data_IF_731362549659
#
_entry.id   IF_731362549659
#
_cell.length_a   1.000
_cell.length_b   1.000
_cell.length_c   1.000
_cell.angle_alpha   90.00
_cell.angle_beta   90.00
_cell.angle_gamma   90.00
#
_symmetry.space_group_name_H-M   'P 1'
#
loop_
_entity.id
_entity.type
_entity.pdbx_description
1 polymer ?
#
# COMPACT_ATOMS: atom_id res chain seq x y z
N UNK A 1 33.35 8.16 56.93
CA UNK A 1 32.32 9.58 57.47
C UNK A 1 30.81 8.65 57.02
N UNK A 2 30.21 8.81 57.37
CA UNK A 2 28.59 8.53 57.13
C UNK A 2 28.23 9.77 56.14
N UNK A 3 27.21 9.10 55.15
CA UNK A 3 25.66 8.99 55.00
C UNK A 3 25.19 8.21 53.80
N UNK A 4 24.33 7.01 54.73
CA UNK A 4 23.60 6.25 53.66
C UNK A 4 22.51 7.23 53.82
N UNK A 5 21.60 6.93 52.27
CA UNK A 5 19.79 7.36 51.81
C UNK A 5 19.49 6.03 50.93
N UNK A 6 19.43 4.89 51.57
CA UNK A 6 18.03 4.70 51.61
C UNK A 6 16.90 4.72 50.28
N UNK A 7 16.55 3.40 49.51
CA UNK A 7 15.48 3.76 48.88
C UNK A 7 14.11 3.97 50.22
N UNK A 8 13.15 4.54 49.18
CA UNK A 8 11.78 4.94 50.06
C UNK A 8 11.65 6.28 49.02
N UNK A 9 10.42 6.68 48.09
CA UNK A 9 9.19 5.47 47.77
C UNK A 9 8.14 5.82 46.53
N UNK A 10 7.95 4.45 46.12
CA UNK A 10 7.30 4.40 45.05
C UNK A 10 5.68 5.15 45.56
N UNK A 11 5.96 6.41 45.45
CA UNK A 11 4.84 7.04 45.85
C UNK A 11 4.40 8.24 44.86
N UNK A 12 4.88 8.28 43.89
CA UNK A 12 4.28 9.28 42.83
C UNK A 12 3.25 9.01 41.76
N UNK A 13 2.46 8.03 42.34
CA UNK A 13 1.46 7.52 41.35
C UNK A 13 0.57 8.45 41.81
N UNK A 14 0.12 8.85 40.34
CA UNK A 14 -1.10 9.74 40.08
C UNK A 14 -1.53 10.91 41.35
N UNK A 15 -0.95 12.26 40.35
CA UNK A 15 -1.70 13.42 40.11
C UNK A 15 -1.92 13.84 38.49
N UNK A 16 -2.59 13.79 38.55
CA UNK A 16 -2.63 14.68 36.87
C UNK A 16 -4.13 14.05 36.03
N UNK A 17 -5.28 13.20 36.83
CA UNK A 17 -6.08 13.17 35.99
C UNK A 17 -7.26 14.46 35.37
N UNK A 18 -7.89 14.31 34.69
CA UNK A 18 -9.11 15.71 34.57
C UNK A 18 -8.42 16.78 33.98
N UNK A 19 -7.99 17.00 32.69
CA UNK A 19 -9.17 16.99 32.25
C UNK A 19 -8.61 17.13 30.68
N UNK A 20 -8.68 15.85 29.12
CA UNK A 20 -8.38 16.12 27.98
C UNK A 20 -10.00 15.34 27.27
N UNK A 21 -10.93 15.19 27.65
CA UNK A 21 -11.42 14.49 26.87
C UNK A 21 -11.73 14.42 24.90
N UNK A 22 -10.76 15.09 24.10
CA UNK A 22 -10.72 15.05 23.34
C UNK A 22 -9.25 15.48 22.40
N UNK A 23 -8.57 14.36 22.32
CA UNK A 23 -7.81 14.18 21.58
C UNK A 23 -7.35 12.46 21.11
N UNK A 24 -7.82 12.01 19.97
CA UNK A 24 -7.80 10.75 19.40
C UNK A 24 -6.01 10.81 18.69
N UNK A 25 -4.83 11.31 19.90
CA UNK A 25 -3.47 11.42 19.60
C UNK A 25 -2.48 11.31 20.78
N UNK A 26 -3.11 10.72 22.09
CA UNK A 26 -1.89 10.94 22.49
C UNK A 26 -1.49 9.42 23.42
N UNK A 27 -1.56 8.52 23.32
CA UNK A 27 -0.93 6.98 23.35
C UNK A 27 0.38 6.42 22.47
N UNK A 28 0.93 7.52 21.43
CA UNK A 28 2.49 7.20 21.71
C UNK A 28 3.21 7.48 22.75
N UNK A 29 4.13 6.90 23.24
CA UNK A 29 5.13 7.38 23.95
C UNK A 29 5.93 8.24 23.13
N UNK A 30 6.34 9.49 23.68
CA UNK A 30 7.04 10.41 22.44
C UNK A 30 8.32 9.41 22.69
N UNK A 31 8.94 8.85 21.94
CA UNK A 31 10.36 7.73 21.48
C UNK A 31 10.81 9.31 21.32
N UNK A 32 12.51 9.16 22.43
CA UNK A 32 13.21 10.06 21.55
C UNK A 32 13.53 9.95 19.93
N UNK A 33 13.84 11.21 19.10
CA UNK A 33 14.03 11.91 18.08
C UNK A 33 14.74 11.08 17.76
N UNK A 34 14.68 10.02 17.05
CA UNK A 34 15.84 9.19 16.72
C UNK A 34 16.18 9.74 15.28
N UNK A 35 17.76 10.57 15.14
CA UNK A 35 17.54 11.24 13.77
C UNK A 35 16.83 10.41 12.51
N UNK A 36 15.63 11.33 11.55
CA UNK A 36 14.84 11.05 10.77
C UNK A 36 15.83 9.80 9.50
N UNK A 37 15.61 8.75 9.62
CA UNK A 37 16.24 7.73 8.62
C UNK A 37 15.81 7.72 7.46
N UNK A 38 16.71 8.28 6.60
CA UNK A 38 16.18 8.77 5.30
C UNK A 38 15.93 7.58 4.29
N UNK A 39 14.76 7.34 4.19
CA UNK A 39 14.14 6.35 3.42
C UNK A 39 14.18 6.57 1.77
N UNK A 40 14.46 6.52 0.92
CA UNK A 40 14.15 7.08 -0.56
C UNK A 40 12.82 6.38 -0.92
N UNK A 41 12.26 7.62 -1.32
CA UNK A 41 10.53 7.41 -1.64
C UNK A 41 10.78 7.38 -3.29
N UNK A 42 10.52 6.04 -3.78
CA UNK A 42 11.28 5.61 -5.49
C UNK A 42 9.28 5.42 -5.85
N UNK A 43 9.11 5.75 -6.55
CA UNK A 43 7.54 5.89 -7.72
C UNK A 43 7.69 4.74 -8.55
N UNK A 44 7.10 3.73 -8.27
CA UNK A 44 6.09 2.82 -9.36
C UNK A 44 6.51 3.61 -10.46
N UNK A 45 6.89 3.27 -11.75
CA UNK A 45 6.49 3.39 -12.54
C UNK A 45 6.14 2.12 -13.67
N UNK A 46 5.13 1.75 -14.55
CA UNK A 46 4.06 1.04 -14.97
C UNK A 46 4.45 0.62 -16.56
N UNK A 47 5.52 0.01 -16.62
CA UNK A 47 5.83 -0.65 -18.04
C UNK A 47 5.10 -1.67 -18.59
N UNK A 48 4.01 -2.37 -18.03
CA UNK A 48 3.03 -3.49 -18.11
C UNK A 48 2.55 -3.21 -19.56
N UNK A 49 2.51 -4.35 -20.25
CA UNK A 49 1.20 -4.74 -21.83
C UNK A 49 0.19 -5.84 -21.42
N UNK A 50 -0.85 -4.94 -21.86
CA UNK A 50 -2.05 -6.30 -22.41
C UNK A 50 -1.61 -7.03 -23.63
N UNK A 51 -2.23 -8.07 -23.73
CA UNK A 51 -2.10 -8.90 -24.91
C UNK A 51 -4.00 -9.11 -24.99
N UNK A 52 -4.45 -9.64 -25.87
CA UNK A 52 -5.53 -10.42 -26.32
C UNK A 52 -5.14 -10.80 -27.63
N UNK A 53 -6.71 -11.52 -27.38
CA UNK A 53 -6.57 -12.32 -28.90
C UNK A 53 -6.28 -11.42 -30.51
N UNK A 54 -5.72 -11.60 -31.57
CA UNK A 54 -5.29 -11.06 -32.15
C UNK A 54 -6.87 -10.36 -33.05
N UNK A 55 -7.76 -11.82 -33.18
CA UNK A 55 -9.08 -11.20 -33.86
C UNK A 55 -8.25 -11.54 -35.45
N UNK A 56 -9.47 -11.58 -36.27
CA UNK A 56 -9.47 -12.14 -37.71
C UNK A 56 -9.70 -10.30 -38.70
N UNK A 57 -8.78 -10.10 -39.45
CA UNK A 57 -8.48 -9.04 -40.80
C UNK A 57 -7.97 -7.58 -40.00
N UNK A 58 -8.07 -6.68 -40.65
CA UNK A 58 -7.68 -5.45 -40.44
C UNK A 58 -8.41 -4.58 -38.76
N UNK A 59 -9.96 -5.57 -38.67
CA UNK A 59 -10.86 -4.72 -37.73
C UNK A 59 -10.63 -6.10 -36.37
N UNK A 60 -9.94 -6.91 -36.60
CA UNK A 60 -9.71 -7.92 -35.31
C UNK A 60 -10.82 -8.41 -34.70
N UNK A 61 -11.80 -8.98 -35.43
CA UNK A 61 -12.86 -9.66 -35.01
C UNK A 61 -12.87 -10.66 -34.35
N UNK A 62 -13.37 -10.87 -33.64
CA UNK A 62 -13.75 -12.41 -33.03
C UNK A 62 -14.92 -12.54 -32.95
N UNK A 63 -14.96 -14.05 -32.35
CA UNK A 63 -16.60 -14.60 -31.68
C UNK A 63 -16.97 -14.29 -30.75
N UNK A 64 -17.98 -14.35 -30.72
CA UNK A 64 -18.64 -14.14 -29.65
C UNK A 64 -18.78 -14.99 -28.40
N UNK A 65 -18.98 -16.47 -29.17
CA UNK A 65 -18.54 -17.50 -27.99
C UNK A 65 -17.75 -18.15 -28.09
N UNK A 66 -16.83 -17.84 -28.23
CA UNK A 66 -15.26 -17.78 -27.58
C UNK A 66 -15.18 -16.88 -26.30
N UNK A 67 -14.31 -17.97 -25.21
CA UNK A 67 -13.82 -17.09 -24.29
C UNK A 67 -13.21 -15.91 -24.30
N UNK A 68 -13.36 -14.91 -23.76
CA UNK A 68 -12.21 -13.37 -24.06
C UNK A 68 -11.15 -13.50 -23.33
N UNK A 69 -10.24 -14.52 -23.55
CA UNK A 69 -8.93 -15.11 -23.19
C UNK A 69 -8.18 -13.60 -23.18
N UNK A 70 -7.34 -12.74 -22.05
CA UNK A 70 -5.80 -12.32 -22.15
C UNK A 70 -5.10 -12.23 -21.31
N UNK A 71 -3.87 -11.75 -21.37
CA UNK A 71 -2.27 -12.27 -20.78
C UNK A 71 -2.04 -10.82 -19.77
N UNK A 72 -1.86 -10.22 -19.37
CA UNK A 72 -0.84 -9.02 -18.76
C UNK A 72 0.02 -9.99 -18.25
N UNK A 73 0.99 -8.66 -18.61
CA UNK A 73 2.65 -9.33 -18.25
C UNK A 73 3.17 -7.67 -17.81
N UNK A 74 4.11 -7.92 -16.72
CA UNK A 74 4.49 -7.02 -15.68
C UNK A 74 5.89 -7.40 -15.12
N UNK A 75 6.87 -6.51 -14.82
CA UNK A 75 8.24 -6.73 -14.71
C UNK A 75 8.81 -5.64 -13.76
N UNK A 76 9.73 -5.35 -13.43
CA UNK A 76 10.76 -4.80 -12.93
C UNK A 76 11.82 -4.90 -13.82
N UNK A 77 12.14 -3.42 -14.32
CA UNK A 77 13.04 -3.32 -14.98
C UNK A 77 14.28 -3.58 -15.14
N UNK A 78 15.26 -3.94 -15.95
CA UNK A 78 16.33 -4.57 -15.29
C UNK A 78 17.41 -3.17 -14.47
N UNK A 79 17.11 -2.13 -14.96
CA UNK A 79 17.07 -0.48 -14.67
C UNK A 79 16.28 -0.36 -13.32
N UNK A 80 15.41 -1.13 -12.97
CA UNK A 80 14.76 -0.65 -11.53
C UNK A 80 15.77 -0.34 -10.48
N UNK A 81 15.49 0.63 -9.62
CA UNK A 81 16.25 1.29 -8.57
C UNK A 81 15.49 0.35 -7.15
N UNK A 82 14.63 -0.39 -7.06
CA UNK A 82 13.95 -1.08 -5.91
C UNK A 82 12.76 -2.27 -6.67
N UNK A 83 12.56 -2.77 -6.12
CA UNK A 83 12.13 -4.32 -6.30
C UNK A 83 10.35 -3.49 -6.02
N UNK A 84 9.30 -4.29 -7.05
CA UNK A 84 7.56 -4.22 -6.83
C UNK A 84 7.71 -5.13 -5.53
N UNK A 85 6.99 -4.07 -4.33
CA UNK A 85 6.64 -4.75 -3.71
C UNK A 85 5.12 -4.74 -3.05
N UNK A 86 4.06 -4.54 -4.25
CA UNK A 86 2.58 -4.55 -4.18
C UNK A 86 2.28 -4.33 -5.65
N UNK A 87 1.92 -5.34 -6.46
CA UNK A 87 1.23 -5.35 -7.84
C UNK A 87 -0.13 -5.33 -7.49
N UNK A 88 -0.99 -4.19 -8.15
CA UNK A 88 -2.47 -4.65 -8.05
C UNK A 88 -2.62 -4.30 -9.96
N UNK A 89 -3.30 -5.50 -10.10
CA UNK A 89 -3.77 -5.40 -11.36
C UNK A 89 -5.48 -4.75 -11.62
N UNK A 90 -5.93 -4.19 -12.07
CA UNK A 90 -7.36 -3.31 -12.24
C UNK A 90 -8.09 -3.36 -13.82
N UNK A 91 -8.31 -4.30 -14.42
CA UNK A 91 -9.36 -3.57 -15.50
C UNK A 91 -10.36 -4.22 -15.59
N UNK A 92 -10.88 -2.50 -15.77
CA UNK A 92 -12.63 -2.32 -15.89
C UNK A 92 -13.31 -2.45 -16.83
N UNK A 93 -14.17 -3.69 -17.30
CA UNK A 93 -15.24 -3.67 -18.68
C UNK A 93 -15.87 -2.55 -18.83
N UNK A 94 -15.60 -1.94 -20.00
CA UNK A 94 -16.49 -0.41 -20.42
C UNK A 94 -17.87 -1.12 -20.68
N UNK A 95 -18.79 -1.02 -19.93
CA UNK A 95 -20.52 -0.84 -20.19
C UNK A 95 -20.78 -0.55 -21.44
N UNK A 96 -20.49 0.47 -21.70
CA UNK A 96 -20.89 0.80 -23.56
C UNK A 96 -20.59 -0.34 -24.45
N UNK A 97 -19.66 -0.72 -24.13
CA UNK A 97 -19.01 -2.15 -24.88
C UNK A 97 -19.31 -3.40 -24.63
N UNK A 98 -19.86 -3.94 -23.86
CA UNK A 98 -19.92 -5.37 -23.15
C UNK A 98 -21.85 -4.99 -22.52
N UNK A 99 -22.63 -5.81 -22.61
CA UNK A 99 -23.78 -6.28 -22.04
C UNK A 99 -23.43 -7.22 -20.32
N UNK A 100 -23.47 -6.66 -19.20
CA UNK A 100 -23.67 -7.14 -17.97
C UNK A 100 -24.53 -7.88 -17.65
N UNK A 101 -25.67 -7.94 -18.33
CA UNK A 101 -26.70 -9.28 -18.22
C UNK A 101 -26.48 -10.95 -18.90
N UNK A 102 -25.23 -10.47 -19.84
CA UNK A 102 -25.25 -11.89 -20.29
C UNK A 102 -24.43 -12.58 -19.74
N UNK A 103 -23.68 -12.27 -18.39
CA UNK A 103 -22.93 -13.50 -17.91
C UNK A 103 -23.44 -13.98 -16.23
#
# INVERSE_FOLDING_TARGET
>A
MKVLLKAIDGLDRFKGGLEMENACGQIVPQAKRENPVNVPVINAQDPNDKLGPIGVNVSHYISAKDTLGYLIRFENYATATADAQYVQILDTLARTKFDFATF
#
